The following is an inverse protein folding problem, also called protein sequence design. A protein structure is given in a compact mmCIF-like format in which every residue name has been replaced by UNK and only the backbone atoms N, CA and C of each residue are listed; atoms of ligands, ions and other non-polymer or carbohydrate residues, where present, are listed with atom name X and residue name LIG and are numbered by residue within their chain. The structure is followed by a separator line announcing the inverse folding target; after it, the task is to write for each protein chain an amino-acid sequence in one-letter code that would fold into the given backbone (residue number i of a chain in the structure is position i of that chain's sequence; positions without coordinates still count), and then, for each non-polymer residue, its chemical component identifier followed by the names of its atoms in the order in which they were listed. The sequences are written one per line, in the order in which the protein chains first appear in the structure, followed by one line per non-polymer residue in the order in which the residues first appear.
data_IF_398381155165
#
_entry.id   IF_398381155165
#
_cell.length_a   1.000
_cell.length_b   1.000
_cell.length_c   1.000
_cell.angle_alpha   90.00
_cell.angle_beta   90.00
_cell.angle_gamma   90.00
#
_symmetry.space_group_name_H-M   'P 1'
#
loop_
_entity.id
_entity.type
_entity.pdbx_description
1 polymer ?
#
# COMPACT_ATOMS: atom_id res chain seq x y z
N UNK A 1 22.53 -84.71 -31.81
CA UNK A 1 21.30 -83.45 -32.35
C UNK A 1 21.55 -82.13 -31.66
N UNK A 2 21.87 -81.78 -32.46
CA UNK A 2 22.68 -80.49 -31.76
C UNK A 2 21.39 -79.43 -32.53
N UNK A 3 21.51 -78.32 -31.32
CA UNK A 3 20.72 -77.19 -31.77
C UNK A 3 21.58 -75.70 -31.29
N UNK A 4 21.74 -74.94 -32.34
CA UNK A 4 22.65 -73.86 -32.11
C UNK A 4 21.88 -72.46 -31.76
N UNK A 5 21.76 -71.85 -31.16
CA UNK A 5 21.11 -70.63 -31.32
C UNK A 5 22.65 -69.66 -31.28
N UNK A 6 21.83 -68.48 -32.02
CA UNK A 6 22.91 -67.94 -32.26
C UNK A 6 22.92 -66.54 -31.83
N UNK A 7 23.31 -65.59 -30.77
CA UNK A 7 22.83 -64.84 -30.66
C UNK A 7 23.43 -63.48 -31.18
N UNK A 8 22.48 -62.74 -31.91
CA UNK A 8 23.33 -61.46 -32.39
C UNK A 8 23.32 -60.03 -31.84
N UNK A 9 23.87 -59.44 -31.55
CA UNK A 9 24.34 -58.13 -30.55
C UNK A 9 24.16 -57.57 -31.84
N UNK A 10 23.09 -56.43 -31.69
CA UNK A 10 23.13 -55.11 -32.76
C UNK A 10 23.77 -54.10 -32.04
N UNK A 11 24.45 -52.94 -32.64
CA UNK A 11 24.87 -51.94 -31.92
C UNK A 11 24.63 -50.64 -31.22
N UNK A 12 25.14 -50.68 -30.34
CA UNK A 12 24.33 -48.89 -29.38
C UNK A 12 24.70 -47.72 -30.44
N UNK A 13 23.68 -46.80 -30.80
CA UNK A 13 23.96 -45.81 -31.62
C UNK A 13 23.68 -44.68 -30.53
N UNK A 14 24.32 -44.32 -30.19
CA UNK A 14 24.80 -42.91 -29.64
C UNK A 14 24.07 -42.01 -29.90
N UNK A 15 23.12 -41.41 -29.25
CA UNK A 15 22.40 -40.15 -29.59
C UNK A 15 23.60 -38.45 -30.14
N UNK A 16 23.42 -38.45 -31.37
CA UNK A 16 24.15 -37.18 -31.82
C UNK A 16 23.37 -36.08 -30.53
N UNK A 17 24.60 -34.69 -30.84
CA UNK A 17 24.06 -33.62 -30.26
C UNK A 17 23.04 -32.72 -31.05
N UNK A 18 22.94 -33.43 -32.17
CA UNK A 18 22.28 -32.66 -33.38
C UNK A 18 20.78 -33.19 -33.38
N UNK A 19 20.30 -34.62 -32.75
CA UNK A 19 19.31 -35.60 -32.43
C UNK A 19 18.32 -34.50 -31.25
N UNK A 20 19.34 -34.08 -30.46
CA UNK A 20 18.40 -33.27 -28.95
C UNK A 20 18.01 -31.84 -29.65
N UNK A 21 18.13 -31.38 -30.16
CA UNK A 21 18.01 -30.00 -30.64
C UNK A 21 16.85 -30.24 -31.77
N UNK A 22 16.66 -31.11 -32.13
CA UNK A 22 15.33 -31.68 -33.06
C UNK A 22 14.22 -31.92 -31.98
N UNK A 23 14.16 -32.22 -30.72
CA UNK A 23 13.34 -32.90 -29.94
C UNK A 23 12.05 -31.92 -29.16
N UNK A 24 12.99 -30.46 -29.11
CA UNK A 24 12.72 -29.45 -28.44
C UNK A 24 11.88 -28.47 -29.25
N UNK A 25 11.57 -28.52 -30.44
CA UNK A 25 10.89 -27.52 -31.42
C UNK A 25 9.46 -28.37 -31.55
N UNK A 26 8.98 -29.54 -30.57
CA UNK A 26 7.27 -30.17 -31.13
C UNK A 26 6.56 -30.10 -30.03
N UNK A 27 7.18 -29.35 -28.77
CA UNK A 27 5.89 -28.77 -27.93
C UNK A 27 5.66 -27.50 -27.24
N UNK A 28 5.77 -26.63 -28.52
CA UNK A 28 5.29 -25.01 -28.57
C UNK A 28 4.30 -24.77 -28.87
N UNK A 29 3.05 -26.23 -28.72
CA UNK A 29 1.55 -26.17 -29.58
C UNK A 29 0.41 -26.36 -29.22
N UNK A 30 0.41 -26.50 -27.78
CA UNK A 30 -0.68 -26.56 -26.77
C UNK A 30 -0.60 -25.90 -25.46
N UNK A 31 -0.49 -24.48 -25.38
CA UNK A 31 -0.82 -23.79 -23.84
C UNK A 31 -1.24 -22.26 -24.72
N UNK A 32 -2.46 -22.03 -24.91
CA UNK A 32 -3.26 -20.68 -25.15
C UNK A 32 -4.41 -20.98 -23.83
N UNK A 33 -3.89 -20.40 -22.93
CA UNK A 33 -4.70 -20.29 -21.38
C UNK A 33 -4.04 -19.76 -20.32
N UNK A 34 -3.05 -19.40 -20.21
CA UNK A 34 -2.62 -18.91 -19.07
C UNK A 34 -1.64 -18.06 -19.19
N UNK A 35 -1.38 -16.68 -18.78
CA UNK A 35 -1.40 -15.89 -19.30
C UNK A 35 0.81 -16.10 -18.39
N UNK A 36 0.99 -17.09 -19.12
CA UNK A 36 2.49 -16.95 -18.43
C UNK A 36 3.21 -16.30 -19.52
N UNK A 37 4.02 -15.65 -17.92
CA UNK A 37 4.97 -14.54 -18.11
C UNK A 37 6.45 -15.01 -18.96
N UNK A 38 5.88 -14.82 -20.42
CA UNK A 38 7.17 -14.77 -21.10
C UNK A 38 8.19 -13.62 -21.14
N UNK A 39 9.17 -14.35 -20.50
CA UNK A 39 10.82 -13.76 -20.26
C UNK A 39 11.90 -13.98 -19.59
N UNK A 40 11.93 -15.35 -18.94
CA UNK A 40 12.59 -16.12 -18.22
C UNK A 40 13.48 -17.03 -18.75
N UNK A 41 14.51 -17.40 -18.94
CA UNK A 41 15.09 -18.77 -19.47
C UNK A 41 14.36 -20.20 -18.57
N UNK A 42 13.75 -20.99 -19.15
CA UNK A 42 12.94 -22.27 -18.46
C UNK A 42 14.11 -22.88 -17.68
N UNK A 43 15.37 -22.82 -17.30
CA UNK A 43 16.29 -23.49 -16.48
C UNK A 43 16.30 -22.35 -15.31
N UNK A 44 15.64 -21.38 -15.15
CA UNK A 44 15.99 -20.44 -13.92
C UNK A 44 14.05 -20.75 -13.39
N UNK A 45 13.20 -20.80 -13.95
CA UNK A 45 12.15 -21.23 -13.23
C UNK A 45 12.04 -22.59 -12.38
N UNK A 46 12.95 -23.08 -13.05
CA UNK A 46 12.70 -24.38 -12.73
C UNK A 46 13.30 -24.71 -10.87
N UNK A 47 14.76 -23.88 -10.75
CA UNK A 47 15.21 -23.65 -9.43
C UNK A 47 14.97 -23.05 -8.66
N UNK A 48 13.93 -21.86 -8.79
CA UNK A 48 13.57 -20.88 -8.11
C UNK A 48 11.81 -21.61 -7.13
N UNK A 49 11.10 -23.00 -7.27
CA UNK A 49 9.97 -23.57 -7.05
C UNK A 49 10.40 -24.00 -5.73
N UNK A 50 11.56 -24.48 -5.38
CA UNK A 50 11.67 -24.46 -3.69
C UNK A 50 12.24 -23.18 -2.70
N UNK A 51 12.30 -22.47 -3.23
CA UNK A 51 12.66 -20.69 -2.35
C UNK A 51 11.60 -20.54 -1.21
N UNK A 52 12.10 -20.06 -0.65
CA UNK A 52 10.99 -19.70 0.63
C UNK A 52 11.23 -18.34 1.11
N UNK A 53 10.43 -17.43 0.50
CA UNK A 53 10.55 -15.68 0.74
C UNK A 53 10.09 -15.61 2.07
N UNK A 54 10.32 -14.93 3.19
CA UNK A 54 9.42 -14.28 3.90
C UNK A 54 9.70 -12.48 4.10
N UNK A 55 8.49 -12.69 4.35
CA UNK A 55 7.92 -11.13 4.06
C UNK A 55 7.02 -10.47 5.52
N UNK A 56 6.69 -9.76 5.44
CA UNK A 56 6.62 -8.75 6.72
C UNK A 56 6.01 -7.37 6.16
N UNK A 57 5.03 -7.05 6.58
CA UNK A 57 4.35 -5.57 6.49
C UNK A 57 2.81 -5.53 7.23
N UNK A 58 2.03 -4.21 7.07
CA UNK A 58 0.88 -4.53 7.54
C UNK A 58 -0.17 -5.58 7.06
N UNK A 59 -1.16 -5.43 7.73
CA UNK A 59 -2.49 -6.43 6.94
C UNK A 59 -3.28 -5.95 5.96
N UNK A 60 -2.51 -4.54 5.12
CA UNK A 60 -3.47 -4.46 4.37
C UNK A 60 -2.69 -5.37 2.70
N UNK A 61 -1.60 -4.98 2.57
CA UNK A 61 -1.23 -6.32 1.70
C UNK A 61 -0.12 -7.71 2.06
N UNK A 62 -0.12 -7.59 3.57
CA UNK A 62 0.35 -9.21 3.91
C UNK A 62 -1.04 -9.88 3.63
N UNK A 63 -1.46 -10.31 2.81
CA UNK A 63 -2.71 -11.32 2.49
C UNK A 63 -2.43 -12.91 2.29
N UNK A 64 -2.98 -13.79 2.89
CA UNK A 64 -2.90 -15.41 2.70
C UNK A 64 -3.43 -15.37 1.04
N UNK A 65 -4.15 -15.04 0.10
CA UNK A 65 -4.56 -14.86 -1.23
C UNK A 65 -3.17 -14.43 -1.63
N UNK A 66 -2.90 -13.80 -1.43
CA UNK A 66 -1.58 -13.24 -2.47
C UNK A 66 -0.58 -14.27 -1.95
N UNK A 67 -0.05 -14.72 -0.97
CA UNK A 67 0.90 -15.92 -0.83
C UNK A 67 0.37 -17.54 -1.56
N UNK A 68 -0.53 -17.72 -1.31
CA UNK A 68 -1.29 -18.48 -2.03
C UNK A 68 -1.33 -18.23 -3.91
N UNK A 69 -1.74 -17.37 -4.11
CA UNK A 69 -1.72 -17.07 -5.88
C UNK A 69 -0.20 -16.92 -6.14
N UNK A 70 0.98 -16.61 -5.09
CA UNK A 70 2.24 -16.53 -5.46
C UNK A 70 2.74 -17.91 -5.77
N UNK A 71 2.22 -19.03 -4.83
CA UNK A 71 2.71 -20.66 -4.99
C UNK A 71 2.04 -21.28 -6.25
N UNK A 72 0.83 -21.19 -6.60
CA UNK A 72 0.07 -21.36 -7.59
C UNK A 72 0.56 -20.79 -9.21
N UNK A 73 1.11 -19.49 -9.30
CA UNK A 73 2.21 -19.00 -10.60
C UNK A 73 3.41 -18.65 -10.61
N UNK A 74 3.99 -18.63 -9.35
CA UNK A 74 5.56 -18.55 -9.55
C UNK A 74 6.15 -19.58 -8.94
N UNK A 75 4.88 -20.93 -8.17
CA UNK A 75 5.63 -22.44 -7.78
C UNK A 75 6.29 -22.40 -6.48
N UNK A 76 6.88 -21.11 -6.02
CA UNK A 76 8.09 -20.87 -4.68
C UNK A 76 6.90 -20.42 -3.49
N UNK A 77 7.14 -20.73 -2.13
CA UNK A 77 6.87 -20.27 -0.90
C UNK A 77 6.96 -18.75 -0.57
N UNK A 78 5.62 -17.80 -0.18
CA UNK A 78 6.07 -17.01 0.36
C UNK A 78 5.46 -17.02 2.13
N UNK A 79 6.09 -16.92 2.92
CA UNK A 79 5.64 -16.48 4.38
C UNK A 79 5.50 -15.60 4.72
N UNK A 80 4.27 -15.02 5.28
CA UNK A 80 4.04 -13.54 5.27
C UNK A 80 3.63 -13.71 6.53
N UNK A 81 3.86 -12.28 7.07
CA UNK A 81 3.50 -12.00 8.59
C UNK A 81 3.17 -10.49 8.85
N UNK A 82 1.99 -10.36 9.24
CA UNK A 82 1.27 -9.15 9.23
C UNK A 82 1.23 -8.61 10.63
N UNK A 83 1.92 -6.97 10.60
CA UNK A 83 1.81 -6.70 11.95
C UNK A 83 1.16 -5.10 11.66
N UNK A 84 0.94 -4.44 13.24
CA UNK A 84 1.18 -3.17 12.85
C UNK A 84 2.04 -2.40 12.53
N UNK A 85 1.66 -0.82 12.51
CA UNK A 85 2.61 -0.18 11.53
C UNK A 85 4.12 0.18 12.61
N UNK A 86 3.76 0.44 13.92
CA UNK A 86 5.28 0.39 14.80
C UNK A 86 5.90 -0.94 14.80
N UNK A 87 5.26 -1.94 14.94
CA UNK A 87 5.66 -2.93 14.68
C UNK A 87 6.40 -3.62 13.62
N UNK A 88 6.02 -3.10 12.47
CA UNK A 88 6.53 -2.99 11.36
C UNK A 88 7.82 -2.48 11.11
N UNK A 89 7.49 -0.99 11.69
CA UNK A 89 9.36 -0.27 11.85
C UNK A 89 9.92 -0.64 12.29
N UNK A 90 9.85 -0.97 13.52
CA UNK A 90 10.56 -2.03 15.01
C UNK A 90 11.53 -2.77 14.58
N UNK A 91 10.57 -3.58 13.71
CA UNK A 91 11.08 -5.08 13.17
C UNK A 91 12.32 -4.65 11.74
N UNK A 92 11.65 -3.94 10.57
CA UNK A 92 12.37 -3.50 9.70
C UNK A 92 14.10 -2.94 10.55
N UNK A 93 13.71 -2.45 11.68
CA UNK A 93 15.61 -1.70 11.71
C UNK A 93 15.89 -2.64 12.72
N UNK A 94 15.63 -3.51 13.53
CA UNK A 94 15.90 -4.10 14.65
C UNK A 94 16.54 -5.72 14.55
N UNK A 95 15.65 -6.07 13.30
CA UNK A 95 15.75 -7.86 12.80
C UNK A 95 15.68 -7.71 11.71
N UNK A 96 16.58 -6.96 10.65
CA UNK A 96 16.86 -7.03 9.37
C UNK A 96 17.12 -8.47 8.23
N UNK A 97 17.67 -9.74 9.52
CA UNK A 97 18.14 -11.05 9.10
C UNK A 97 16.31 -11.84 9.54
N UNK A 98 15.55 -11.57 10.10
CA UNK A 98 14.24 -11.85 9.85
C UNK A 98 13.26 -11.83 8.91
N UNK A 99 13.44 -11.19 8.04
CA UNK A 99 12.80 -11.01 6.17
C UNK A 99 13.70 -11.20 5.25
N UNK A 100 12.96 -10.94 4.26
CA UNK A 100 13.49 -11.25 2.70
C UNK A 100 12.90 -10.28 2.04
N UNK A 101 11.83 -9.84 2.45
CA UNK A 101 10.72 -8.62 1.21
C UNK A 101 10.24 -8.10 3.15
N UNK A 102 10.65 -6.49 2.67
CA UNK A 102 10.10 -5.31 2.99
C UNK A 102 8.91 -4.77 2.66
N UNK A 103 7.65 -5.08 3.15
CA UNK A 103 6.35 -4.51 2.28
C UNK A 103 5.87 -3.04 3.25
N UNK A 104 6.43 -2.02 2.99
CA UNK A 104 6.71 -0.95 4.38
C UNK A 104 6.13 0.28 3.63
N UNK A 105 5.55 1.29 4.30
CA UNK A 105 5.49 2.72 3.72
C UNK A 105 6.33 3.29 3.29
N UNK A 106 6.26 4.29 2.64
CA UNK A 106 7.39 5.59 2.61
C UNK A 106 8.07 6.26 3.72
N UNK A 107 7.12 6.61 4.56
CA UNK A 107 7.30 7.66 5.37
C UNK A 107 8.47 6.79 6.71
N UNK A 108 8.17 5.45 6.60
CA UNK A 108 8.91 4.11 7.04
C UNK A 108 10.09 4.39 6.92
N UNK A 109 10.73 3.76 5.74
CA UNK A 109 11.37 3.93 4.56
C UNK A 109 12.73 5.13 5.12
N UNK A 110 11.77 6.04 5.30
CA UNK A 110 13.27 7.41 5.97
C UNK A 110 13.97 6.64 6.94
N UNK A 111 13.33 5.76 7.87
CA UNK A 111 14.32 5.20 9.20
C UNK A 111 14.93 4.56 9.01
N UNK A 112 14.08 3.02 7.68
CA UNK A 112 14.85 1.59 7.37
C UNK A 112 16.04 1.92 6.61
N UNK A 113 15.56 2.56 5.47
CA UNK A 113 16.94 2.07 4.75
C UNK A 113 17.63 3.25 4.86
N UNK A 114 18.34 4.30 5.67
CA UNK A 114 19.60 4.66 6.08
C UNK A 114 20.29 3.62 7.10
N UNK A 115 19.44 2.94 7.91
CA UNK A 115 19.71 1.98 8.76
C UNK A 115 20.37 1.06 8.29
N UNK A 116 20.55 0.82 6.41
CA UNK A 116 21.30 -0.47 5.93
C UNK A 116 20.58 -2.01 5.98
N UNK A 117 19.12 -1.85 6.41
CA UNK A 117 18.48 -3.06 6.28
C UNK A 117 18.26 -3.39 4.86
N UNK A 118 17.79 -2.43 4.19
CA UNK A 118 17.57 -2.82 2.96
C UNK A 118 18.24 -2.51 2.02
N UNK A 119 18.64 -3.02 0.27
CA UNK A 119 19.60 -2.82 -0.53
C UNK A 119 18.69 -2.07 -1.50
N UNK A 120 19.29 -0.63 -2.35
CA UNK A 120 18.89 -0.18 -3.43
C UNK A 120 18.41 -1.33 -4.45
N UNK A 121 17.90 -1.24 -5.25
CA UNK A 121 17.02 -2.19 -6.18
C UNK A 121 17.07 -1.59 -7.62
N UNK A 122 17.28 -2.05 -8.32
CA UNK A 122 17.89 -1.99 -10.11
C UNK A 122 16.24 -1.69 -10.52
N UNK A 123 15.67 -0.49 -11.36
CA UNK A 123 14.15 -0.41 -11.82
C UNK A 123 14.49 -0.77 -12.62
N UNK A 124 15.82 -0.98 -13.52
CA UNK A 124 15.91 -1.82 -14.94
C UNK A 124 15.20 -3.44 -15.27
N UNK A 125 15.36 -3.99 -13.45
CA UNK A 125 14.94 -5.18 -13.33
C UNK A 125 13.30 -5.08 -13.18
N UNK A 126 12.71 -4.20 -13.18
CA UNK A 126 11.27 -3.50 -13.34
C UNK A 126 10.79 -3.44 -14.45
N UNK A 127 9.70 -4.37 -15.25
CA UNK A 127 9.39 -4.75 -16.15
C UNK A 127 7.87 -3.73 -16.34
N UNK A 128 7.29 -3.07 -15.38
CA UNK A 128 6.55 -2.02 -15.51
C UNK A 128 6.80 -0.90 -14.80
N UNK A 129 8.42 -0.48 -14.56
CA UNK A 129 8.22 0.66 -13.70
C UNK A 129 7.98 1.74 -14.49
N UNK A 130 8.11 1.89 -15.83
CA UNK A 130 7.38 2.83 -16.78
C UNK A 130 6.10 3.16 -16.88
N UNK A 131 5.09 2.27 -16.09
CA UNK A 131 3.87 2.12 -15.98
C UNK A 131 3.76 2.85 -14.55
N UNK A 132 4.49 2.80 -13.83
CA UNK A 132 3.96 3.61 -12.81
C UNK A 132 3.64 4.81 -11.79
N UNK A 133 2.71 4.68 -11.51
CA UNK A 133 1.83 6.29 -11.58
C UNK A 133 3.00 7.46 -11.19
N UNK A 134 2.92 8.88 -11.90
CA UNK A 134 3.91 9.62 -11.87
C UNK A 134 4.14 10.13 -10.26
N UNK A 135 2.95 10.66 -8.74
CA UNK A 135 3.12 10.21 -8.01
C UNK A 135 4.54 9.87 -7.45
N UNK A 136 4.43 8.57 -7.64
CA UNK A 136 5.97 7.90 -6.57
C UNK A 136 7.43 8.59 -7.14
N UNK A 137 7.52 8.77 -8.40
CA UNK A 137 8.38 9.16 -9.56
C UNK A 137 8.65 10.82 -9.28
N UNK A 138 7.93 11.61 -9.27
CA UNK A 138 7.74 12.89 -9.29
C UNK A 138 7.37 14.20 -8.28
N UNK A 139 6.37 12.82 -7.36
CA UNK A 139 5.80 13.45 -6.97
C UNK A 139 4.45 14.43 -7.22
N UNK A 140 4.06 13.85 -8.19
CA UNK A 140 3.37 15.14 -8.94
C UNK A 140 1.60 13.79 -9.35
N UNK A 141 1.04 13.97 -9.47
CA UNK A 141 0.15 12.73 -10.32
C UNK A 141 0.00 13.61 -11.89
N UNK A 142 -0.05 14.96 -12.14
CA UNK A 142 -0.11 15.51 -13.44
C UNK A 142 1.18 16.79 -13.05
N UNK A 143 1.30 16.88 -14.48
CA UNK A 143 2.47 17.93 -14.16
C UNK A 143 1.95 19.35 -13.81
N UNK A 144 0.77 19.35 -13.76
CA UNK A 144 -0.04 20.55 -12.98
C UNK A 144 -0.30 20.13 -11.62
N UNK A 145 -0.47 19.36 -11.18
CA UNK A 145 -0.32 19.23 -9.42
C UNK A 145 0.51 19.58 -8.36
N UNK A 146 0.18 19.95 -7.93
CA UNK A 146 0.83 20.61 -6.50
C UNK A 146 1.99 19.21 -5.78
N UNK A 147 2.95 19.57 -5.01
CA UNK A 147 3.80 18.27 -4.83
C UNK A 147 3.03 18.53 -3.14
N UNK A 148 2.76 17.62 -2.65
CA UNK A 148 1.92 17.73 -1.13
C UNK A 148 3.39 17.81 0.11
N UNK A 149 2.48 18.15 0.80
CA UNK A 149 3.93 18.50 2.39
C UNK A 149 3.85 16.93 2.70
N UNK A 150 5.16 16.96 3.42
CA UNK A 150 5.21 15.28 4.28
C UNK A 150 6.44 14.38 3.46
N UNK A 151 6.44 12.82 4.24
CA UNK A 151 7.35 12.39 3.50
C UNK A 151 6.73 11.67 1.59
N UNK A 152 6.36 12.56 1.04
CA UNK A 152 6.03 12.45 -0.12
C UNK A 152 6.84 11.00 -1.14
N UNK A 153 6.05 9.86 -1.66
CA UNK A 153 7.29 9.04 -1.72
C UNK A 153 8.62 9.04 -2.45
N UNK A 154 8.59 10.02 -3.80
CA UNK A 154 9.45 10.65 -4.31
C UNK A 154 10.68 10.76 -3.73
N UNK A 155 10.77 11.46 -2.08
CA UNK A 155 11.99 11.59 -1.59
C UNK A 155 12.39 11.02 -0.74
N UNK A 156 11.85 10.29 -0.76
CA UNK A 156 12.33 8.86 0.01
C UNK A 156 12.74 7.80 -1.21
N UNK A 157 12.30 7.84 -2.37
CA UNK A 157 12.29 6.93 -3.01
C UNK A 157 13.09 6.20 -4.44
N UNK A 158 14.29 7.03 -4.21
CA UNK A 158 15.56 6.68 -4.91
C UNK A 158 16.56 7.03 -4.49
N UNK A 159 17.79 6.47 -4.22
CA UNK A 159 19.25 6.53 -4.04
C UNK A 159 20.39 6.78 -4.93
N UNK A 160 21.41 7.46 -4.66
CA UNK A 160 22.20 8.08 -4.92
C UNK A 160 23.55 6.97 -5.83
N UNK A 161 22.82 5.77 -5.55
CA UNK A 161 23.54 4.75 -6.15
C UNK A 161 23.24 3.24 -5.81
N UNK A 162 23.73 2.02 -6.02
CA UNK A 162 24.14 1.04 -6.29
C UNK A 162 24.51 0.37 -4.25
N UNK A 163 24.95 0.79 -4.21
CA UNK A 163 25.65 0.91 -2.24
C UNK A 163 25.62 2.43 -1.62
N UNK A 164 24.63 3.06 -2.27
CA UNK A 164 24.35 4.18 -1.75
C UNK A 164 22.81 4.19 -0.55
N UNK A 165 23.06 4.51 0.84
CA UNK A 165 21.52 4.54 1.99
C UNK A 165 21.38 6.00 1.86
N UNK A 166 21.82 7.07 1.32
CA UNK A 166 21.12 8.61 0.71
C UNK A 166 20.43 8.86 -0.33
N UNK A 167 19.02 9.27 0.21
CA UNK A 167 18.09 9.27 -0.52
C UNK A 167 19.10 10.33 -2.02
N UNK A 168 18.26 10.11 -3.01
CA UNK A 168 18.39 10.97 -4.27
C UNK A 168 17.51 11.95 -4.43
N UNK A 169 17.91 13.34 -4.42
CA UNK A 169 16.93 14.61 -5.27
C UNK A 169 16.31 14.36 -6.13
N UNK A 170 16.75 13.25 -7.24
CA UNK A 170 16.14 13.13 -8.37
C UNK A 170 15.74 11.36 -8.55
N UNK A 171 14.83 10.94 -9.64
CA UNK A 171 14.77 9.71 -9.80
C UNK A 171 16.48 9.13 -10.65
N UNK A 172 16.47 8.02 -9.69
CA UNK A 172 18.18 7.30 -10.66
C UNK A 172 17.86 6.05 -10.64
N UNK A 173 18.83 5.44 -11.00
CA UNK A 173 18.53 3.98 -11.62
C UNK A 173 18.20 2.67 -10.23
N UNK A 174 18.49 3.52 -8.96
CA UNK A 174 17.90 2.63 -7.80
C UNK A 174 17.25 3.22 -6.99
N UNK A 175 15.99 2.25 -6.72
CA UNK A 175 14.77 2.95 -5.91
C UNK A 175 15.33 1.89 -4.43
N UNK A 176 14.79 2.74 -3.64
CA UNK A 176 14.32 1.74 -1.98
C UNK A 176 13.38 1.21 -1.54
N UNK A 177 12.04 1.23 -2.19
CA UNK A 177 11.10 0.52 -2.44
C UNK A 177 10.37 0.50 -3.54
N UNK A 178 10.12 -0.25 -4.41
CA UNK A 178 9.28 -0.86 -5.55
C UNK A 178 7.66 -0.53 -5.31
N UNK A 179 7.33 1.14 -5.70
CA UNK A 179 5.73 1.45 -5.14
C UNK A 179 4.71 0.13 -5.23
N UNK A 180 3.78 -0.43 -5.14
CA UNK A 180 2.81 -1.36 -4.66
C UNK A 180 1.19 -0.81 -4.64
N UNK A 181 1.45 0.04 -3.80
CA UNK A 181 -0.22 0.42 -3.17
C UNK A 181 0.07 1.87 -2.59
N UNK A 182 -1.64 2.64 -2.43
CA UNK A 182 -1.46 3.84 -1.76
C UNK A 182 -3.00 4.32 -1.28
N UNK A 183 -3.14 4.92 -1.18
CA UNK A 183 -4.13 6.17 -0.73
C UNK A 183 -4.44 6.85 -0.26
N UNK A 184 -5.52 7.68 -0.25
CA UNK A 184 -5.53 8.96 0.33
C UNK A 184 -6.94 8.86 1.53
N UNK A 185 -6.63 9.28 2.79
CA UNK A 185 -7.60 9.06 3.89
C UNK A 185 -8.38 10.92 4.46
N UNK A 186 -9.38 10.69 4.98
CA UNK A 186 -10.37 11.89 5.19
C UNK A 186 -10.87 11.63 6.44
N UNK A 187 -12.31 12.58 6.76
CA UNK A 187 -13.02 12.32 7.77
C UNK A 187 -14.13 11.14 7.31
N UNK A 188 -14.40 10.02 8.44
CA UNK A 188 -15.11 9.35 8.26
C UNK A 188 -16.91 10.61 8.60
N UNK A 189 -18.03 10.00 8.49
CA UNK A 189 -19.38 11.02 8.58
C UNK A 189 -20.03 9.80 8.84
N UNK A 190 -21.12 9.89 9.84
CA UNK A 190 -22.76 9.64 9.55
C UNK A 190 -23.56 10.62 9.38
N UNK A 191 -23.75 10.09 7.96
CA UNK A 191 -24.75 11.52 7.54
C UNK A 191 -26.46 11.26 7.56
N UNK A 192 -26.50 10.53 8.35
CA UNK A 192 -27.58 10.37 9.12
C UNK A 192 -28.01 11.28 10.21
N UNK A 193 -27.09 11.30 11.19
CA UNK A 193 -26.42 11.81 12.81
C UNK A 193 -26.09 13.01 12.41
N UNK A 194 -24.84 14.14 11.57
CA UNK A 194 -24.42 15.14 11.54
C UNK A 194 -25.37 16.46 11.72
N UNK A 195 -26.26 16.04 10.39
CA UNK A 195 -27.59 17.09 10.78
C UNK A 195 -27.41 18.23 9.89
N UNK A 196 -26.19 18.24 9.00
CA UNK A 196 -25.18 19.23 8.41
C UNK A 196 -24.54 18.65 7.21
N UNK A 197 -24.14 19.55 5.93
CA UNK A 197 -23.12 19.61 5.69
C UNK A 197 -21.63 19.23 6.19
N UNK A 198 -20.92 18.31 6.59
CA UNK A 198 -19.31 18.11 6.59
C UNK A 198 -18.51 18.63 5.26
N UNK A 199 -17.52 19.75 5.52
CA UNK A 199 -17.09 20.46 4.47
C UNK A 199 -15.42 20.64 4.71
N UNK A 200 -15.04 20.74 5.84
CA UNK A 200 -13.58 20.96 6.17
C UNK A 200 -12.86 19.84 7.29
N UNK A 201 -12.06 19.98 7.56
CA UNK A 201 -10.91 19.08 8.53
C UNK A 201 -11.61 19.74 9.69
N UNK A 202 -11.85 21.28 9.74
CA UNK A 202 -12.46 21.81 10.60
C UNK A 202 -13.79 21.16 11.78
N UNK A 203 -14.25 20.74 11.13
CA UNK A 203 -15.71 19.94 11.20
C UNK A 203 -15.72 18.99 12.96
N UNK A 204 -14.30 18.16 12.48
CA UNK A 204 -14.26 17.57 13.60
C UNK A 204 -13.80 18.11 14.83
N UNK A 205 -13.66 19.38 15.11
CA UNK A 205 -13.79 20.26 16.48
C UNK A 205 -14.93 21.27 16.52
N UNK A 206 -15.83 21.14 15.68
CA UNK A 206 -17.36 21.41 15.86
C UNK A 206 -18.08 21.74 17.25
N UNK A 207 -18.15 22.24 18.11
CA UNK A 207 -19.04 22.29 19.08
C UNK A 207 -20.07 21.57 19.15
N UNK A 208 -20.79 21.33 17.88
CA UNK A 208 -22.15 20.81 17.92
C UNK A 208 -21.85 19.64 17.87
N UNK A 209 -20.89 18.70 16.65
CA UNK A 209 -20.07 16.94 17.58
C UNK A 209 -19.44 17.13 18.99
N UNK A 210 -19.95 18.09 20.40
CA UNK A 210 -19.24 17.52 21.48
C UNK A 210 -19.61 16.00 21.97
N UNK A 211 -18.53 15.38 21.91
CA UNK A 211 -18.45 13.82 22.88
C UNK A 211 -19.16 13.28 22.09
N UNK A 212 -18.69 13.45 20.39
CA UNK A 212 -19.27 12.48 18.88
C UNK A 212 -18.04 12.33 18.06
N UNK A 213 -17.40 13.32 18.40
CA UNK A 213 -16.00 13.05 17.26
C UNK A 213 -15.19 11.81 17.75
N UNK A 214 -13.90 11.66 17.01
CA UNK A 214 -12.90 10.38 17.63
C UNK A 214 -11.88 10.86 16.54
N UNK A 215 -10.40 10.49 16.73
CA UNK A 215 -9.59 10.42 15.96
C UNK A 215 -8.65 9.68 16.27
N UNK A 216 -7.81 9.29 15.09
CA UNK A 216 -6.72 8.51 15.11
C UNK A 216 -5.56 8.09 16.37
N UNK A 217 -5.50 7.14 17.06
CA UNK A 217 -4.56 7.06 18.07
C UNK A 217 -3.10 6.21 17.89
N UNK A 218 -2.48 6.95 16.39
CA UNK A 218 -1.25 6.52 16.57
C UNK A 218 -0.58 7.54 15.54
N UNK A 219 0.80 8.03 16.44
CA UNK A 219 1.26 9.18 17.27
C UNK A 219 1.82 9.62 15.62
N UNK A 220 2.37 9.23 15.08
CA UNK A 220 2.89 9.43 13.70
C UNK A 220 1.88 9.63 12.53
N UNK A 221 0.73 9.38 12.82
CA UNK A 221 -0.40 9.47 11.91
C UNK A 221 -1.49 10.54 12.04
N UNK A 222 -2.10 10.58 13.45
CA UNK A 222 -2.83 11.18 13.93
C UNK A 222 -2.48 12.70 14.46
N UNK A 223 -0.78 12.85 14.65
CA UNK A 223 -0.72 14.43 14.23
C UNK A 223 -0.50 14.92 13.28
N UNK A 224 -0.61 13.93 12.16
CA UNK A 224 -0.84 15.00 10.77
C UNK A 224 -2.48 15.10 10.42
N UNK A 225 -3.28 14.24 11.20
CA UNK A 225 -4.63 14.73 11.25
C UNK A 225 -5.03 15.63 11.99
N UNK A 226 -4.76 16.30 12.92
CA UNK A 226 -4.63 17.45 14.13
C UNK A 226 -3.87 18.19 13.28
N UNK A 227 -3.26 18.52 12.45
CA UNK A 227 -2.50 19.38 12.01
C UNK A 227 -3.24 19.71 10.62
N UNK A 228 -3.87 18.93 9.83
CA UNK A 228 -4.94 19.32 9.26
C UNK A 228 -6.35 19.93 9.45
N UNK A 229 -6.59 20.05 10.75
CA UNK A 229 -7.70 21.00 11.56
C UNK A 229 -7.01 21.71 12.04
N UNK A 230 -6.04 21.93 12.52
CA UNK A 230 -5.23 23.39 13.43
C UNK A 230 -5.25 24.06 11.30
N UNK A 231 -4.23 23.43 10.71
CA UNK A 231 -4.26 24.72 9.22
C UNK A 231 -6.06 25.00 8.90
N UNK A 232 -6.87 24.22 8.47
CA UNK A 232 -8.03 24.42 8.23
C UNK A 232 -8.89 25.11 9.43
N UNK A 233 -8.34 25.84 10.09
CA UNK A 233 -9.05 26.36 11.04
C UNK A 233 -8.48 27.92 11.71
N UNK A 234 -6.90 27.51 10.73
CA UNK A 234 -6.27 29.05 10.35
C UNK A 234 -5.64 29.18 11.78
N UNK A 235 -5.48 28.88 12.89
CA UNK A 235 -5.16 28.53 14.03
C UNK A 235 -3.47 28.41 13.99
N UNK A 236 -2.73 27.76 12.56
CA UNK A 236 -1.13 27.65 12.22
C UNK A 236 -1.06 27.12 11.02
N UNK A 237 -0.10 27.92 10.71
CA UNK A 237 0.95 27.70 9.29
C UNK A 237 1.68 27.00 9.05
N UNK A 238 1.44 25.98 8.58
CA UNK A 238 3.31 24.90 9.14
C UNK A 238 3.87 25.17 8.06
N UNK A 239 5.29 24.82 8.31
CA UNK A 239 6.25 24.82 6.81
C UNK A 239 6.36 23.66 5.73
N UNK A 240 6.44 22.86 7.13
CA UNK A 240 6.05 21.64 6.77
C UNK A 240 4.95 20.42 8.02
N UNK A 241 4.16 20.02 7.61
CA UNK A 241 2.90 19.31 8.25
C UNK A 241 3.74 17.79 8.88
N UNK A 242 4.44 17.45 7.51
CA UNK A 242 5.52 16.11 8.03
C UNK A 242 6.61 16.26 8.83
N UNK A 243 7.16 17.37 9.15
CA UNK A 243 8.27 17.78 9.96
C UNK A 243 8.38 18.94 10.29
N UNK A 244 7.44 19.07 11.27
CA UNK A 244 7.07 20.14 12.21
C UNK A 244 8.07 19.97 13.42
N UNK A 245 8.55 21.88 13.78
CA UNK A 245 8.93 22.09 14.31
C UNK A 245 8.69 21.86 16.48
N UNK A 246 9.24 21.86 16.94
CA UNK A 246 8.90 21.64 18.44
C UNK A 246 7.80 22.66 18.89
N UNK A 247 7.72 24.04 18.39
CA UNK A 247 6.73 24.84 18.57
C UNK A 247 5.32 24.53 18.04
N UNK A 248 5.65 24.21 16.80
CA UNK A 248 4.37 23.70 15.74
C UNK A 248 3.98 22.39 16.22
N UNK A 249 4.28 21.68 17.32
CA UNK A 249 4.14 20.18 17.76
C UNK A 249 3.67 20.68 18.72
N UNK A 250 4.15 21.58 19.71
CA UNK A 250 3.10 22.13 21.12
C UNK A 250 2.11 22.94 20.77
N UNK A 251 1.99 24.25 19.89
CA UNK A 251 0.93 24.43 19.73
C UNK A 251 -0.57 23.60 18.99
N UNK A 252 -0.12 22.62 17.90
CA UNK A 252 -1.05 21.63 17.59
C UNK A 252 -1.73 21.21 18.75
N UNK A 253 -0.62 20.61 19.63
CA UNK A 253 -1.53 19.35 20.57
C UNK A 253 -2.34 20.04 22.03
N UNK A 254 -1.34 21.09 22.20
CA UNK A 254 -2.32 22.33 22.96
C UNK A 254 -3.51 22.30 22.25
N UNK A 255 -3.99 22.96 21.44
CA UNK A 255 -5.13 23.09 20.98
C UNK A 255 -5.99 21.80 20.78
N UNK A 256 -5.97 20.61 20.54
CA UNK A 256 -6.17 19.45 20.49
C UNK A 256 -6.71 18.84 21.69
N UNK A 257 -5.86 18.93 22.94
CA UNK A 257 -5.35 19.19 24.43
C UNK A 257 -6.66 19.86 25.36
N UNK A 258 -7.30 21.16 24.31
CA UNK A 258 -8.31 21.86 24.97
C UNK A 258 -9.53 21.11 24.36
N UNK A 259 -9.43 21.26 23.17
CA UNK A 259 -10.53 20.53 22.65
C UNK A 259 -11.20 18.95 23.08
N UNK A 260 -10.39 18.49 23.39
CA UNK A 260 -10.57 17.23 24.42
C UNK A 260 -10.60 16.77 25.73
N UNK A 261 -10.19 18.23 26.53
CA UNK A 261 -11.22 18.57 27.74
C UNK A 261 -11.97 19.43 27.76
N UNK A 262 -12.39 20.16 27.00
CA UNK A 262 -13.92 20.25 26.70
C UNK A 262 -15.03 19.47 26.48
N UNK A 263 -14.13 18.33 26.30
CA UNK A 263 -15.23 17.04 25.76
C UNK A 263 -15.68 16.88 24.61
N UNK A 264 -14.45 16.99 23.57
CA UNK A 264 -15.26 17.22 22.04
C UNK A 264 -14.97 15.58 21.69
N UNK A 265 -14.21 15.20 22.21
CA UNK A 265 -13.86 13.53 21.88
C UNK A 265 -14.46 12.50 22.42
N UNK A 266 -15.48 11.27 21.85
CA UNK A 266 -15.73 10.43 22.43
C UNK A 266 -14.91 9.65 23.03
N UNK A 267 -14.10 9.39 21.88
CA UNK A 267 -12.75 7.77 21.80
C UNK A 267 -11.80 8.41 20.89
N UNK A 268 -10.50 7.39 21.06
CA UNK A 268 -9.45 7.90 20.83
C UNK A 268 -9.36 6.48 20.40
N UNK A 269 -9.24 6.20 18.80
CA UNK A 269 -9.55 4.59 18.25
C UNK A 269 -7.65 4.00 17.51
N UNK A 270 -7.51 2.81 17.43
CA UNK A 270 -6.04 2.44 17.48
C UNK A 270 -6.59 1.28 16.09
N UNK A 271 -6.85 0.88 16.43
CA UNK A 271 -7.08 -0.29 15.35
C UNK A 271 -9.06 -0.37 14.11
N UNK A 272 -8.91 -0.81 13.23
CA UNK A 272 -9.76 -0.96 12.17
C UNK A 272 -11.12 -1.35 13.08
N UNK A 273 -11.50 -2.56 14.07
CA UNK A 273 -12.31 -2.70 14.10
C UNK A 273 -13.09 -1.44 14.98
N UNK A 274 -12.17 -1.23 16.15
CA UNK A 274 -12.73 0.26 17.05
C UNK A 274 -13.47 1.30 16.16
N UNK A 275 -12.56 1.64 14.62
CA UNK A 275 -13.21 2.88 14.09
C UNK A 275 -14.23 2.20 13.72
N UNK A 276 -14.67 0.87 13.01
CA UNK A 276 -15.76 0.31 12.48
C UNK A 276 -16.65 0.65 13.65
N UNK A 277 -16.17 0.08 14.45
CA UNK A 277 -17.46 0.05 15.63
C UNK A 277 -17.92 1.11 16.45
N UNK A 278 -17.44 2.41 16.88
CA UNK A 278 -17.42 3.37 17.06
C UNK A 278 -18.66 4.13 16.13
N UNK A 279 -18.26 3.84 14.66
CA UNK A 279 -18.94 4.77 13.96
C UNK A 279 -20.77 3.52 13.61
N UNK A 280 -20.34 2.59 13.75
CA UNK A 280 -21.77 2.12 13.64
C UNK A 280 -22.75 1.72 14.64
N UNK A 281 -21.99 1.84 15.94
CA UNK A 281 -23.06 2.50 17.22
C UNK A 281 -23.68 3.23 17.35
N UNK A 282 -22.82 4.97 16.31
CA UNK A 282 -23.40 6.07 16.19
C UNK A 282 -22.97 6.92 17.82
N UNK A 283 -21.79 6.29 18.24
CA UNK A 283 -21.34 6.54 19.42
C UNK A 283 -20.50 8.03 18.98
N UNK A 284 -19.75 7.56 17.99
CA UNK A 284 -19.04 8.67 17.12
C UNK A 284 -19.84 8.68 15.58
N UNK A 285 -19.71 10.15 15.44
CA UNK A 285 -20.78 10.36 13.92
C UNK A 285 -19.55 11.19 12.67
N UNK A 286 -18.35 11.77 13.17
CA UNK A 286 -17.39 12.26 12.82
C UNK A 286 -15.90 11.62 13.63
N UNK A 287 -15.28 11.21 12.14
CA UNK A 287 -13.68 10.79 13.00
C UNK A 287 -13.03 10.67 12.15
N UNK A 288 -11.15 10.80 12.05
CA UNK A 288 -10.07 10.19 11.25
C UNK A 288 -10.62 8.80 10.16
N UNK A 289 -10.95 8.47 9.58
CA UNK A 289 -11.03 7.19 8.69
C UNK A 289 -10.60 6.40 7.92
N UNK A 290 -10.32 5.29 7.75
CA UNK A 290 -9.82 4.60 6.60
C UNK A 290 -10.95 4.59 5.82
N UNK A 291 -10.26 4.39 4.23
CA UNK A 291 -12.19 4.27 3.04
C UNK A 291 -12.74 2.30 3.63
N UNK A 292 -11.91 1.54 3.45
CA UNK A 292 -12.62 0.22 3.66
C UNK A 292 -13.34 0.40 5.21
N UNK A 293 -12.64 1.32 5.72
CA UNK A 293 -13.75 0.82 7.49
C UNK A 293 -15.30 2.00 7.20
N UNK A 294 -15.05 2.39 6.33
CA UNK A 294 -16.33 3.16 5.67
C UNK A 294 -17.13 2.39 5.00
N UNK A 295 -16.44 1.38 4.24
CA UNK A 295 -17.34 0.40 3.32
C UNK A 295 -17.80 -0.95 4.36
N UNK A 296 -16.83 -1.38 5.36
CA UNK A 296 -17.36 -2.07 6.52
C UNK A 296 -18.34 -1.76 7.32
N UNK A 297 -18.81 -0.03 7.75
CA UNK A 297 -20.34 0.63 8.12
C UNK A 297 -21.60 0.15 6.89
N UNK A 298 -21.15 0.49 5.99
CA UNK A 298 -21.89 0.47 5.12
C UNK A 298 -22.76 -0.85 4.62
N UNK A 299 -21.71 -1.73 4.84
CA UNK A 299 -22.07 -3.43 4.34
C UNK A 299 -22.79 -3.73 5.99
N UNK A 300 -22.66 -3.74 7.12
CA UNK A 300 -23.67 -3.35 8.17
C UNK A 300 -25.39 -2.65 8.06
N UNK A 301 -25.11 -2.01 6.79
CA UNK A 301 -26.68 -1.46 6.17
C UNK A 301 -26.96 -0.26 7.24
N UNK A 302 -25.71 0.27 7.38
CA UNK A 302 -25.37 1.60 8.21
C UNK A 302 -24.88 2.72 7.38
N UNK A 303 -25.14 4.30 7.28
CA UNK A 303 -25.05 5.17 6.24
C UNK A 303 -23.36 5.59 6.58
N UNK A 304 -22.71 5.71 6.34
CA UNK A 304 -21.50 6.39 6.23
C UNK A 304 -20.71 6.66 5.12
N UNK A 305 -20.00 7.88 5.14
CA UNK A 305 -18.99 8.73 3.68
C UNK A 305 -18.12 8.89 4.11
N UNK A 306 -17.19 8.66 3.33
CA UNK A 306 -15.93 8.88 3.32
C UNK A 306 -15.81 10.34 2.67
N UNK A 307 -16.38 11.60 3.58
CA UNK A 307 -16.51 12.70 3.39
C UNK A 307 -15.00 13.74 2.42
N UNK A 308 -14.84 13.73 1.25
CA UNK A 308 -14.41 15.10 0.42
C UNK A 308 -14.21 16.28 1.08
N UNK A 309 -13.52 16.86 1.82
CA UNK A 309 -12.97 18.42 2.38
C UNK A 309 -12.26 18.76 1.25
N UNK A 310 -12.32 20.44 1.57
CA UNK A 310 -11.97 21.29 1.14
C UNK A 310 -10.08 21.58 0.92
N UNK A 311 -9.89 20.95 2.21
CA UNK A 311 -8.47 21.26 2.40
C UNK A 311 -7.32 19.67 1.43
N UNK A 312 -8.29 19.26 1.50
CA UNK A 312 -7.52 17.35 0.67
C UNK A 312 -7.43 16.52 1.54
N UNK A 313 -6.84 15.54 1.41
CA UNK A 313 -6.56 14.52 1.75
C UNK A 313 -5.55 14.31 2.48
N UNK A 314 -5.07 13.36 3.43
CA UNK A 314 -4.08 12.70 3.83
C UNK A 314 -3.79 11.34 3.31
N UNK A 315 -2.06 11.69 2.75
CA UNK A 315 -2.06 10.15 1.74
C UNK A 315 -0.69 9.26 2.73
N UNK A 316 -0.62 8.32 1.74
CA UNK A 316 0.29 7.50 2.18
C UNK A 316 0.33 6.37 1.05
N UNK A 317 1.64 5.60 1.12
CA UNK A 317 2.29 4.48 -0.02
C UNK A 317 3.16 3.65 0.90
N UNK A 318 2.48 3.01 -0.26
CA UNK A 318 3.77 1.07 0.36
C UNK A 318 4.29 1.18 -0.84
N UNK A 319 5.03 0.06 -1.06
CA UNK A 319 6.09 0.13 -1.74
C UNK A 319 6.77 -1.88 -0.91
N UNK A 320 7.54 -2.76 -1.70
CA UNK A 320 8.27 -4.00 -1.58
C UNK A 320 9.81 -3.03 -2.29
N UNK A 321 10.40 -3.39 -0.33
CA UNK A 321 11.65 -3.26 -0.38
C UNK A 321 12.32 -4.54 -0.19
N UNK A 322 13.83 -5.03 -0.71
CA UNK A 322 14.57 -6.24 -0.53
C UNK A 322 15.44 -5.82 0.41
N UNK A 323 16.04 -7.42 1.27
CA UNK A 323 16.45 -6.81 2.54
C UNK A 323 18.31 -6.77 2.18
N UNK A 324 18.92 -6.36 2.93
CA UNK A 324 20.46 -6.26 2.33
C UNK A 324 21.02 -7.56 1.94
N UNK A 325 20.54 -8.50 2.97
CA UNK A 325 21.44 -9.82 3.39
C UNK A 325 20.88 -10.97 1.94
N UNK A 326 20.08 -10.33 1.12
CA UNK A 326 19.51 -11.13 0.11
C UNK A 326 20.43 -11.05 -1.45
N UNK A 327 20.81 -12.49 -1.58
CA UNK A 327 21.59 -12.69 -3.17
C UNK A 327 21.72 -13.98 -4.14
N UNK A 328 21.99 -13.91 -5.02
CA UNK A 328 21.77 -15.13 -5.55
C UNK A 328 20.45 -15.64 -5.90
N UNK A 329 19.70 -16.69 -5.87
CA UNK A 329 18.61 -17.29 -6.15
C UNK A 329 17.58 -16.58 -5.55
N UNK A 330 17.94 -16.55 -3.95
CA UNK A 330 16.76 -15.37 -3.70
C UNK A 330 16.47 -14.44 -3.90
N UNK A 331 17.17 -13.03 -4.21
CA UNK A 331 17.54 -12.02 -4.96
C UNK A 331 16.79 -12.18 -6.39
N UNK A 332 17.07 -13.14 -7.42
CA UNK A 332 16.42 -13.14 -8.65
C UNK A 332 14.53 -13.69 -7.77
N UNK A 333 14.46 -14.32 -7.01
CA UNK A 333 12.88 -14.82 -7.27
C UNK A 333 12.26 -13.66 -5.69
N UNK A 334 12.68 -12.74 -5.70
CA UNK A 334 12.47 -11.25 -4.68
C UNK A 334 11.99 -10.51 -5.97
N UNK A 335 12.96 -10.34 -6.85
CA UNK A 335 12.63 -9.57 -8.26
C UNK A 335 11.51 -9.85 -9.27
N UNK A 336 11.41 -11.55 -9.38
CA UNK A 336 10.52 -12.16 -9.88
C UNK A 336 8.76 -11.64 -9.38
N UNK A 337 9.20 -11.96 -7.88
CA UNK A 337 8.12 -11.57 -7.15
C UNK A 337 7.47 -10.50 -7.16
N UNK A 338 8.31 -9.34 -7.13
CA UNK A 338 7.93 -8.09 -7.33
C UNK A 338 7.55 -7.84 -8.67
N UNK A 339 7.68 -8.05 -9.69
CA UNK A 339 7.03 -7.90 -11.11
C UNK A 339 6.25 -8.92 -11.50
N UNK A 340 5.48 -10.06 -10.66
CA UNK A 340 4.74 -10.85 -10.42
C UNK A 340 3.52 -9.20 -9.84
N UNK A 341 4.06 -9.28 -9.07
CA UNK A 341 3.06 -8.34 -7.75
C UNK A 341 2.65 -7.15 -8.92
N UNK A 342 3.61 -6.82 -9.40
CA UNK A 342 3.17 -5.04 -10.54
C UNK A 342 2.47 -5.73 -12.24
N UNK A 343 2.12 -6.97 -12.20
CA UNK A 343 1.19 -7.55 -13.16
C UNK A 343 -0.21 -7.43 -12.98
N UNK A 344 -0.69 -6.77 -11.98
CA UNK A 344 -2.03 -6.57 -12.20
C UNK A 344 -3.05 -7.42 -11.29
N UNK A 345 -3.11 -8.46 -11.14
CA UNK A 345 -3.76 -9.74 -10.50
C UNK A 345 -4.08 -8.84 -8.88
N UNK A 346 -2.45 -8.52 -7.71
CA UNK A 346 -2.66 -7.92 -6.96
C UNK A 346 -3.20 -6.88 -6.78
N UNK A 347 -2.80 -5.82 -7.39
CA UNK A 347 -3.45 -4.53 -7.91
C UNK A 347 -4.58 -4.36 -7.82
N UNK A 348 -5.51 -5.21 -8.47
CA UNK A 348 -6.99 -5.64 -9.13
C UNK A 348 -7.98 -5.72 -7.43
N UNK A 349 -6.73 -7.03 -6.82
CA UNK A 349 -7.37 -7.68 -5.35
C UNK A 349 -7.42 -6.63 -4.42
N UNK A 350 -6.60 -5.76 -4.14
CA UNK A 350 -6.14 -4.37 -3.62
C UNK A 350 -7.34 -3.33 -3.81
N UNK A 351 -7.20 -3.08 -5.15
CA UNK A 351 -8.70 -1.84 -5.48
C UNK A 351 -9.55 -1.76 -5.56
N UNK A 352 -10.52 -3.64 -5.10
CA UNK A 352 -11.60 -4.36 -4.85
C UNK A 352 -11.31 -4.10 -3.14
N UNK A 353 -10.52 -3.57 -2.62
CA UNK A 353 -10.70 -3.31 -1.22
C UNK A 353 -10.68 -1.84 -0.94
N UNK A 354 -10.99 -0.79 -2.04
CA UNK A 354 -10.51 0.72 -2.30
C UNK A 354 -9.32 1.06 -1.74
N UNK A 355 -8.20 0.52 -2.18
CA UNK A 355 -6.76 0.96 -2.45
C UNK A 355 -6.63 0.95 -3.84
N UNK A 356 -5.62 2.04 -3.99
CA UNK A 356 -4.82 2.23 -4.93
C UNK A 356 -3.91 1.29 -5.47
N UNK A 357 -3.60 0.41 -7.02
CA UNK A 357 -2.26 -0.14 -7.43
C UNK A 357 -1.40 0.88 -7.92
N UNK A 358 -0.09 0.98 -7.73
CA UNK A 358 0.81 1.56 -7.74
C UNK A 358 0.95 1.68 -9.85
N UNK A 359 0.34 0.45 -10.66
CA UNK A 359 0.45 0.30 -11.68
C UNK A 359 -1.04 0.40 -12.36
N UNK A 360 -1.41 0.91 -12.32
CA UNK A 360 -3.07 0.63 -12.68
C UNK A 360 -3.37 0.24 -14.64
N UNK A 361 -2.56 0.22 -15.27
CA UNK A 361 -3.07 -0.22 -16.31
C UNK A 361 -2.93 -1.90 -15.95
N UNK A 362 -2.13 -2.04 -15.78
CA UNK A 362 -2.24 -3.47 -15.63
C UNK A 362 -3.33 -4.31 -14.73
N UNK A 363 -3.47 -3.24 -13.83
CA UNK A 363 -4.81 -3.71 -12.41
C UNK A 363 -5.68 -3.48 -13.02
N UNK A 364 -6.16 -2.71 -13.93
CA UNK A 364 -7.43 -2.73 -15.16
C UNK A 364 -7.42 -3.91 -15.79
N UNK A 365 -6.77 -4.42 -16.44
CA UNK A 365 -6.63 -5.83 -17.14
C UNK A 365 -7.21 -6.78 -16.01
N UNK A 366 -7.19 -6.98 -15.44
CA UNK A 366 -7.60 -8.43 -13.98
C UNK A 366 -9.51 -7.35 -13.07
N UNK A 367 -9.82 -6.43 -14.06
CA UNK A 367 -11.12 -5.87 -12.94
C UNK A 367 -11.97 -5.71 -14.44
N UNK A 368 -13.84 -5.87 -14.19
CA UNK A 368 -14.70 -5.46 -15.12
C UNK A 368 -14.39 -4.34 -15.01
N UNK A 369 -14.97 -4.02 -16.43
CA UNK A 369 -15.55 -2.78 -16.85
C UNK A 369 -16.12 -1.25 -15.72
N UNK A 370 -17.02 -2.07 -14.77
CA UNK A 370 -17.91 -1.32 -14.33
C UNK A 370 -17.17 -1.13 -13.15
N UNK A 371 -16.23 -2.24 -12.11
CA UNK A 371 -15.42 -2.05 -11.32
C UNK A 371 -14.38 -1.01 -11.51
N UNK A 372 -13.69 -0.96 -12.64
CA UNK A 372 -12.99 0.43 -13.10
C UNK A 372 -13.63 1.57 -13.27
N UNK A 373 -15.07 1.38 -13.73
CA UNK A 373 -15.59 3.28 -13.96
C UNK A 373 -15.91 3.31 -12.84
N UNK A 374 -16.48 2.18 -11.86
CA UNK A 374 -16.76 2.41 -10.40
C UNK A 374 -15.42 3.38 -9.45
N UNK A 375 -14.51 2.73 -9.13
CA UNK A 375 -13.18 2.99 -8.50
C UNK A 375 -12.05 4.16 -9.15
N UNK A 376 -12.00 4.37 -9.92
CA UNK A 376 -11.13 4.48 -11.07
C UNK A 376 -11.93 6.13 -11.79
N UNK A 377 -13.22 6.33 -12.44
CA UNK A 377 -13.89 7.34 -13.12
C UNK A 377 -14.70 7.83 -12.10
N UNK A 378 -15.32 7.28 -11.05
CA UNK A 378 -16.48 7.96 -10.11
C UNK A 378 -17.53 7.39 -10.81
N UNK A 379 -17.61 7.13 -11.52
CA UNK A 379 -19.17 6.61 -11.89
C UNK A 379 -20.00 5.81 -11.29
N UNK A 380 -21.30 6.27 -11.12
CA UNK A 380 -22.33 5.23 -10.70
C UNK A 380 -22.15 3.99 -10.77
N UNK A 381 -22.23 2.96 -10.15
CA UNK A 381 -21.75 1.29 -9.87
C UNK A 381 -23.02 0.77 -10.90
N UNK A 382 -23.24 0.19 -11.81
CA UNK A 382 -23.82 -0.10 -12.61
C UNK A 382 -24.70 -1.69 -11.86
N UNK A 383 -23.58 -2.56 -11.53
CA UNK A 383 -23.96 -3.64 -10.55
C UNK A 383 -23.21 -3.36 -9.16
N UNK A 384 -23.45 -4.54 -8.35
CA UNK A 384 -23.14 -4.50 -7.13
C UNK A 384 -21.98 -4.90 -7.07
N UNK A 385 -20.73 -3.80 -6.11
CA UNK A 385 -19.16 -3.96 -6.31
C UNK A 385 -19.03 -4.70 -5.20
N UNK A 386 -18.31 -6.22 -5.62
CA UNK A 386 -17.74 -7.39 -4.44
C UNK A 386 -16.49 -6.75 -3.69
N UNK A 387 -15.99 -7.43 -2.87
CA UNK A 387 -14.74 -7.59 -2.07
C UNK A 387 -13.90 -8.63 -3.05
N UNK A 388 -12.97 -8.73 -3.09
CA UNK A 388 -11.76 -9.99 -3.37
C UNK A 388 -12.57 -10.90 -3.22
N UNK A 389 -13.21 -11.49 -1.73
CA UNK A 389 -14.00 -12.53 -1.14
C UNK A 389 -15.47 -12.95 -1.33
N UNK A 390 -16.10 -11.70 -2.46
CA UNK A 390 -17.17 -11.52 -2.73
C UNK A 390 -17.87 -11.49 -1.94
N UNK A 391 -17.94 -10.47 -1.05
CA UNK A 391 -18.78 -10.10 -0.12
C UNK A 391 -19.39 -8.65 -0.47
N UNK A 392 -20.23 -8.01 -0.33
CA UNK A 392 -20.90 -6.58 -1.02
C UNK A 392 -20.16 -5.50 -0.20
N UNK A 393 -19.87 -4.83 -1.11
CA UNK A 393 -19.31 -3.40 -0.89
C UNK A 393 -20.05 -2.16 -1.10
N UNK A 394 -20.60 -2.01 -2.42
CA UNK A 394 -21.16 -1.01 -2.51
C UNK A 394 -22.43 -1.39 -3.03
N UNK A 395 -23.68 -1.02 -3.44
CA UNK A 395 -25.10 -1.68 -4.08
C UNK A 395 -24.96 -1.12 -5.61
N UNK A 396 -25.13 -1.62 -6.66
CA UNK A 396 -26.03 -0.88 -7.60
C UNK A 396 -26.53 0.56 -7.77
N UNK A 397 -26.15 1.53 -8.26
CA UNK A 397 -26.31 3.09 -7.93
C UNK A 397 -25.81 3.56 -7.32
N UNK A 398 -24.44 2.92 -5.90
CA UNK A 398 -23.73 3.83 -5.42
C UNK A 398 -22.60 4.51 -6.38
N UNK A 399 -22.25 5.65 -6.04
CA UNK A 399 -20.91 6.80 -6.32
C UNK A 399 -19.93 6.65 -5.08
N UNK A 400 -18.92 6.29 -5.95
CA UNK A 400 -17.83 6.67 -4.88
C UNK A 400 -17.60 7.80 -4.41
N UNK A 401 -17.09 7.90 -2.89
CA UNK A 401 -17.17 8.93 -2.34
C UNK A 401 -15.95 9.47 -2.58
N UNK A 402 -15.51 11.03 -3.23
CA UNK A 402 -14.69 11.92 -3.71
C UNK A 402 -14.31 11.97 -5.28
N UNK A 403 -15.21 10.82 -5.65
CA UNK A 403 -15.21 10.59 -7.23
C UNK A 403 -14.36 10.07 -7.58
N UNK A 404 -13.28 10.38 -9.03
CA UNK A 404 -12.72 9.48 -9.62
C UNK A 404 -11.30 9.34 -8.52
N UNK A 405 -10.53 8.33 -9.62
CA UNK A 405 -9.10 8.66 -8.97
C UNK A 405 -8.44 10.11 -8.59
N UNK A 406 -8.48 10.39 -10.03
CA UNK A 406 -7.84 12.00 -10.37
C UNK A 406 -8.23 12.68 -9.34
N UNK A 407 -9.62 13.24 -8.83
CA UNK A 407 -10.57 14.08 -7.78
C UNK A 407 -9.77 13.55 -6.55
N UNK A 408 -9.40 12.77 -5.81
CA UNK A 408 -8.81 12.34 -4.66
C UNK A 408 -7.35 12.31 -4.88
N UNK A 409 -6.63 11.48 -5.57
CA UNK A 409 -5.14 11.62 -5.57
C UNK A 409 -5.02 12.96 -6.30
N UNK A 410 -5.32 13.88 -6.76
CA UNK A 410 -5.08 14.96 -7.30
C UNK A 410 -5.22 16.11 -6.30
N UNK A 411 -5.92 15.71 -4.84
CA UNK A 411 -6.08 16.92 -4.03
C UNK A 411 -4.87 16.18 -2.27
N UNK A 412 -4.65 15.56 -2.80
CA UNK A 412 -3.73 15.44 -1.56
C UNK A 412 -2.85 16.84 -0.81
N UNK A 413 -3.13 16.84 0.23
CA UNK A 413 -2.43 17.93 0.77
C UNK A 413 -1.12 17.81 1.74
N UNK A 414 -1.15 16.15 2.26
CA UNK A 414 0.10 15.55 2.62
C UNK A 414 0.19 14.19 2.73
N UNK A 415 1.29 13.79 3.31
CA UNK A 415 1.52 12.74 3.21
C UNK A 415 2.08 11.87 4.74
N UNK A 416 2.31 11.13 5.41
CA UNK A 416 2.36 10.10 6.18
C UNK A 416 4.02 10.57 7.09
N UNK A 417 4.77 10.94 7.60
CA UNK A 417 5.95 10.99 7.58
C UNK A 417 6.29 10.57 9.23
N UNK A 418 7.97 10.52 9.42
CA UNK A 418 8.54 10.21 10.68
C UNK A 418 9.27 11.94 10.58
N UNK A 419 8.96 12.68 11.57
CA UNK A 419 9.24 14.46 11.35
C UNK A 419 10.80 14.07 12.60
N UNK A 420 11.44 14.75 11.92
CA UNK A 420 13.23 14.65 12.56
C UNK A 420 12.39 15.05 14.35
N UNK A 421 11.75 15.53 14.78
CA UNK A 421 11.67 15.63 16.23
C UNK A 421 10.49 14.39 16.76
N UNK A 422 10.24 13.33 15.82
CA UNK A 422 9.90 12.03 16.33
C UNK A 422 9.60 11.82 17.30
N UNK A 423 10.59 11.38 18.42
CA UNK A 423 11.00 11.04 19.46
C UNK A 423 10.11 11.94 20.48
N UNK A 424 10.34 13.36 20.27
CA UNK A 424 9.59 14.96 20.73
C UNK A 424 8.53 14.33 20.79
N UNK A 425 7.56 14.48 19.73
CA UNK A 425 6.24 14.32 18.95
C UNK A 425 5.37 13.14 19.52
N UNK A 426 6.11 11.96 19.63
CA UNK A 426 5.38 11.23 19.88
C UNK A 426 5.34 11.37 21.99
N UNK A 427 6.11 11.73 22.38
CA UNK A 427 6.06 12.18 24.07
C UNK A 427 4.73 13.10 24.16
N UNK A 428 4.88 13.79 23.46
CA UNK A 428 3.75 15.28 23.51
C UNK A 428 2.52 14.87 23.12
N UNK A 429 2.31 13.48 22.23
CA UNK A 429 1.02 13.09 21.90
C UNK A 429 0.39 12.39 22.56
N UNK A 430 1.36 11.47 23.39
CA UNK A 430 1.27 10.26 25.03
C UNK A 430 0.16 11.36 25.77
N UNK A 431 1.32 12.82 25.99
CA UNK A 431 0.60 13.47 26.70
C UNK A 431 -0.78 13.85 26.47
N UNK A 432 -1.00 14.40 25.51
CA UNK A 432 -2.75 14.96 25.36
C UNK A 432 -3.49 13.89 25.22
N UNK A 433 -2.79 12.13 24.68
CA UNK A 433 -4.21 11.39 25.10
C UNK A 433 -4.53 10.90 26.45
N UNK A 434 -3.23 11.15 27.11
CA UNK A 434 -3.36 11.40 28.94
C UNK A 434 -4.31 12.01 29.53
N UNK A 435 -4.10 13.33 28.89
CA UNK A 435 -5.01 14.83 29.79
C UNK A 435 -6.13 14.67 29.49
#
# INVERSE_FOLDING_TARGET
MSDSRTTTTAPATGLSRRSLLKGTAAVAGAAVGSGAITGFPTIWAQNIKNITLRQFGTGVSNLNAVADKVKEDLGFTLQMTALDSDAVTQRAVTQPKSYDIADIEYWICKKVFPAGALQPMDVGKIKNFDKIVPIFVTGKLTPESAIAQGTAPHTVGFVEGKDSVKFAKAPTQWMTLIPTIYNADTLGIRPDLVGRAITSWTDLLDPAFKGKASLLNIPSIGIMDAAMVCEAMGAITYGDKGNMTKEEIDKTLSIMTEAKKAGQFRAFWKTFDESVNLMSSGEVIIQSMWSPAVAAVRAKGIPCVYQPLKEGYRAWGGGLGIAKHLSGLELEAAYEYINWYLSGWVGAYLNRQGYYSAVLDTAKQHMSADEWAFWMEGQPAKTDILSPEGKLMEKAGAVRDGGSFADRMGRVACWNAVMDEDRYMVRKWNEFIAA
#
